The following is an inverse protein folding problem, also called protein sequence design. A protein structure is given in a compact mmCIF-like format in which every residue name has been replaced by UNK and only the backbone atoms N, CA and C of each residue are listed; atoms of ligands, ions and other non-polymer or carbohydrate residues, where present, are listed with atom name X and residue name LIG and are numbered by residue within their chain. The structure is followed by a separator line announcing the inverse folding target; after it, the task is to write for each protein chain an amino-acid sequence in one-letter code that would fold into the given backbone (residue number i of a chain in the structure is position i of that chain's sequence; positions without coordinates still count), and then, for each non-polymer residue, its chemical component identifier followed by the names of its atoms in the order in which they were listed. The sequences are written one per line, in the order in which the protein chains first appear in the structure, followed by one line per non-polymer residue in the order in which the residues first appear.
data_IF_941561532581
#
_entry.id   IF_941561532581
#
_cell.length_a   1.000
_cell.length_b   1.000
_cell.length_c   1.000
_cell.angle_alpha   90.00
_cell.angle_beta   90.00
_cell.angle_gamma   90.00
#
_symmetry.space_group_name_H-M   'P 1'
#
loop_
_entity.id
_entity.type
_entity.pdbx_description
1 polymer ?
#
# COMPACT_ATOMS: atom_id res chain seq x y z
N UNK A 1 13.94 44.62 78.69
CA UNK A 1 14.14 44.75 77.17
C UNK A 1 13.63 44.00 76.07
N UNK A 2 12.37 43.74 76.09
CA UNK A 2 12.53 42.94 74.47
C UNK A 2 12.68 43.90 73.45
N UNK A 3 13.22 43.06 72.13
CA UNK A 3 12.25 43.05 70.92
C UNK A 3 12.01 42.17 70.29
N UNK A 4 10.67 42.10 69.94
CA UNK A 4 9.91 41.05 68.59
C UNK A 4 10.53 41.47 67.62
N UNK A 5 10.95 40.52 66.55
CA UNK A 5 11.04 40.66 65.10
C UNK A 5 10.93 39.43 64.17
N UNK A 6 10.13 39.09 63.67
CA UNK A 6 9.24 39.49 62.40
C UNK A 6 10.01 38.16 61.37
N UNK A 7 9.13 37.40 60.52
CA UNK A 7 9.28 36.53 59.41
C UNK A 7 8.77 37.63 58.77
N UNK A 8 9.79 37.07 57.39
CA UNK A 8 9.10 37.76 55.95
C UNK A 8 8.14 36.87 55.18
N UNK A 9 7.22 37.31 54.77
CA UNK A 9 5.80 36.86 53.99
C UNK A 9 6.53 37.03 52.53
N UNK A 10 7.40 36.71 51.59
CA UNK A 10 6.78 36.99 49.88
C UNK A 10 5.92 35.58 49.50
N UNK A 11 5.15 36.06 48.89
CA UNK A 11 4.23 35.82 48.36
C UNK A 11 4.34 36.19 47.14
N UNK A 12 4.60 34.80 46.23
CA UNK A 12 4.16 34.74 44.67
C UNK A 12 4.92 35.95 43.60
N UNK A 13 5.36 35.10 42.45
CA UNK A 13 5.23 35.76 41.28
C UNK A 13 5.93 34.99 40.11
N UNK A 14 5.05 34.24 39.20
CA UNK A 14 5.20 33.31 38.38
C UNK A 14 6.03 32.57 37.91
N UNK A 15 5.40 31.23 37.67
CA UNK A 15 5.59 30.06 37.24
C UNK A 15 6.52 30.86 35.63
N UNK A 16 7.48 30.50 35.36
CA UNK A 16 8.01 30.15 34.00
C UNK A 16 9.00 29.33 33.93
N UNK A 17 8.08 27.95 34.18
CA UNK A 17 8.35 26.79 33.24
C UNK A 17 8.37 27.29 31.61
N UNK A 18 9.46 27.58 31.30
CA UNK A 18 9.64 27.47 30.36
C UNK A 18 9.27 26.33 28.90
N UNK A 19 8.08 26.12 28.96
CA UNK A 19 7.14 25.33 27.82
C UNK A 19 8.83 25.04 26.40
N UNK A 20 9.85 24.67 26.33
CA UNK A 20 10.79 24.46 25.60
C UNK A 20 9.74 23.23 24.68
N UNK A 21 8.97 24.12 23.68
CA UNK A 21 8.18 23.19 22.50
C UNK A 21 9.53 22.49 22.00
N UNK A 22 9.82 21.31 22.46
CA UNK A 22 10.30 20.50 21.49
C UNK A 22 9.82 20.02 20.38
N UNK A 23 10.43 20.95 19.45
CA UNK A 23 10.27 21.00 18.03
C UNK A 23 10.45 19.25 17.60
N UNK A 24 9.71 18.34 17.80
CA UNK A 24 9.99 16.95 16.92
C UNK A 24 10.78 16.95 15.78
N UNK A 25 11.64 17.13 15.39
CA UNK A 25 12.39 16.74 14.66
C UNK A 25 12.10 15.30 13.57
N UNK A 26 11.11 15.52 12.63
CA UNK A 26 11.09 14.35 12.08
C UNK A 26 12.34 13.26 11.97
N UNK A 27 12.72 12.46 12.35
CA UNK A 27 13.68 11.59 12.23
C UNK A 27 13.19 10.72 10.83
N UNK A 28 14.07 10.92 9.91
CA UNK A 28 13.88 10.17 8.54
C UNK A 28 14.09 8.41 9.10
N UNK A 29 13.12 6.95 9.20
CA UNK A 29 13.44 5.81 9.34
C UNK A 29 15.08 5.39 8.71
N UNK A 30 15.68 4.79 9.43
CA UNK A 30 16.81 3.85 9.16
C UNK A 30 16.31 2.43 8.05
N UNK A 31 16.99 2.17 7.15
CA UNK A 31 16.06 0.93 6.71
C UNK A 31 15.85 0.27 7.14
N UNK A 32 16.59 -0.45 8.49
CA UNK A 32 16.27 -1.23 9.08
C UNK A 32 14.19 -1.09 9.96
N UNK A 33 14.42 0.06 10.11
CA UNK A 33 13.23 0.95 10.82
C UNK A 33 12.05 0.66 10.01
N UNK A 34 12.27 0.73 8.32
CA UNK A 34 11.80 0.83 7.16
C UNK A 34 11.66 -0.82 6.75
N UNK A 35 12.50 -1.65 7.48
CA UNK A 35 12.13 -3.13 7.14
C UNK A 35 10.96 -3.94 8.52
N UNK A 36 10.85 -3.22 9.16
CA UNK A 36 9.82 -3.11 10.56
C UNK A 36 8.38 -3.02 10.12
N UNK A 37 8.74 -1.49 8.97
CA UNK A 37 7.43 -1.59 8.40
C UNK A 37 6.80 -2.11 7.31
N UNK A 38 7.92 -2.63 6.70
CA UNK A 38 7.12 -3.20 5.50
C UNK A 38 6.70 -4.77 5.96
N UNK A 39 7.68 -5.23 6.73
CA UNK A 39 6.98 -6.31 7.74
C UNK A 39 5.83 -6.52 8.02
N UNK A 40 5.45 -5.35 8.83
CA UNK A 40 3.88 -4.74 9.45
C UNK A 40 3.05 -4.84 7.87
N UNK A 41 3.58 -4.64 7.05
CA UNK A 41 2.37 -4.47 5.75
C UNK A 41 2.09 -5.92 5.23
N UNK A 42 3.50 -6.32 5.18
CA UNK A 42 3.28 -7.63 4.92
C UNK A 42 2.12 -8.63 5.56
N UNK A 43 2.12 -8.68 7.11
CA UNK A 43 1.41 -9.07 8.00
C UNK A 43 -0.02 -9.16 7.61
N UNK A 44 -0.20 -7.58 7.61
CA UNK A 44 -1.54 -6.83 7.19
C UNK A 44 -2.32 -6.93 5.75
N UNK A 45 -1.81 -6.95 4.83
CA UNK A 45 -2.28 -7.14 3.44
C UNK A 45 -2.18 -8.15 2.92
N UNK A 46 -3.33 -8.63 2.54
CA UNK A 46 -3.11 -10.21 1.65
C UNK A 46 -3.15 -10.63 0.82
N UNK A 47 -3.24 -9.27 -0.40
CA UNK A 47 -2.83 -9.46 -1.77
C UNK A 47 -1.72 -8.90 -2.14
N UNK A 48 -0.61 -8.82 -3.24
CA UNK A 48 -0.10 -8.16 -3.92
C UNK A 48 0.25 -8.40 -5.07
N UNK A 49 1.18 -7.54 -6.02
CA UNK A 49 0.96 -7.94 -7.36
C UNK A 49 2.55 -8.67 -7.78
N UNK A 50 2.22 -10.11 -8.25
CA UNK A 50 3.32 -10.90 -8.33
C UNK A 50 3.54 -10.63 -10.02
N UNK A 51 5.29 -10.19 -10.78
CA UNK A 51 5.68 -9.95 -11.68
C UNK A 51 6.66 -10.58 -11.81
N UNK A 52 6.40 -11.59 -13.44
CA UNK A 52 7.46 -12.43 -13.95
C UNK A 52 7.62 -12.07 -15.01
N UNK A 53 8.22 -12.60 -15.82
CA UNK A 53 9.16 -12.73 -17.47
C UNK A 53 8.20 -13.57 -18.15
N UNK A 54 7.90 -13.42 -19.17
CA UNK A 54 7.76 -14.63 -20.28
C UNK A 54 9.03 -15.41 -20.77
N UNK A 55 9.27 -16.50 -21.22
CA UNK A 55 9.86 -17.13 -21.26
C UNK A 55 10.56 -16.70 -22.83
N UNK A 56 11.64 -16.55 -23.59
CA UNK A 56 12.26 -16.25 -24.63
C UNK A 56 11.25 -17.31 -25.47
N UNK A 57 10.71 -16.98 -26.76
CA UNK A 57 10.46 -17.49 -28.02
C UNK A 57 11.56 -18.32 -28.80
N UNK A 58 11.86 -19.54 -28.36
CA UNK A 58 13.07 -20.36 -29.24
C UNK A 58 12.27 -20.72 -30.78
N UNK A 59 12.55 -19.99 -31.96
CA UNK A 59 11.89 -20.33 -32.88
C UNK A 59 11.94 -21.81 -33.68
N UNK A 60 12.47 -22.73 -32.57
CA UNK A 60 12.26 -24.11 -33.07
C UNK A 60 10.90 -24.86 -32.46
N UNK A 61 10.52 -24.27 -31.12
CA UNK A 61 10.04 -24.62 -30.11
C UNK A 61 8.43 -24.44 -30.29
N UNK A 62 8.31 -24.95 -31.42
CA UNK A 62 6.45 -25.08 -31.94
C UNK A 62 6.33 -26.25 -30.69
N UNK A 63 6.85 -26.77 -29.85
CA UNK A 63 6.40 -27.88 -28.88
C UNK A 63 6.94 -27.13 -27.28
N UNK A 64 6.42 -25.91 -27.35
CA UNK A 64 5.78 -25.89 -25.68
C UNK A 64 6.39 -26.72 -24.55
N UNK A 65 7.31 -26.42 -24.35
CA UNK A 65 8.02 -26.85 -23.16
C UNK A 65 6.79 -27.37 -22.02
N UNK A 66 6.93 -28.71 -21.36
CA UNK A 66 5.77 -29.43 -20.59
C UNK A 66 5.49 -28.71 -19.78
N UNK A 67 4.27 -27.90 -19.87
CA UNK A 67 3.23 -27.10 -19.29
C UNK A 67 2.89 -25.56 -19.63
N UNK A 68 3.44 -25.59 -20.53
CA UNK A 68 3.31 -24.31 -21.36
C UNK A 68 1.87 -24.13 -22.52
N UNK A 69 1.26 -25.26 -22.56
CA UNK A 69 -0.38 -25.43 -23.42
C UNK A 69 -0.97 -24.41 -22.72
N UNK A 70 -0.84 -23.02 -23.22
CA UNK A 70 -1.41 -22.17 -22.55
C UNK A 70 -1.77 -21.29 -24.62
N UNK A 71 -3.32 -21.17 -24.72
CA UNK A 71 -3.05 -20.67 -26.12
C UNK A 71 -2.75 -18.69 -25.92
N UNK A 72 -1.46 -18.70 -26.62
CA UNK A 72 -0.48 -17.62 -25.94
C UNK A 72 -0.47 -16.85 -27.25
N UNK A 73 -0.44 -15.29 -27.53
CA UNK A 73 0.01 -14.70 -28.45
C UNK A 73 1.35 -14.82 -28.93
N UNK A 74 2.03 -14.64 -30.37
CA UNK A 74 3.44 -15.06 -29.97
C UNK A 74 3.91 -13.85 -29.79
N UNK A 75 5.45 -13.34 -29.83
CA UNK A 75 6.34 -12.48 -29.55
C UNK A 75 6.17 -11.72 -28.08
N UNK A 76 5.68 -12.73 -27.25
CA UNK A 76 5.59 -12.41 -26.01
C UNK A 76 7.07 -12.48 -24.87
N UNK A 77 7.44 -13.67 -25.82
CA UNK A 77 9.10 -13.29 -24.96
C UNK A 77 9.95 -12.44 -24.02
N UNK A 78 9.99 -11.99 -23.18
CA UNK A 78 10.77 -11.41 -22.64
C UNK A 78 10.28 -10.23 -21.72
N UNK A 79 9.09 -10.32 -22.28
CA UNK A 79 7.75 -9.40 -21.61
C UNK A 79 7.60 -9.64 -20.29
N UNK A 80 7.38 -8.14 -19.83
CA UNK A 80 7.05 -8.69 -17.99
C UNK A 80 4.69 -8.65 -17.88
N UNK A 81 4.67 -9.93 -17.09
CA UNK A 81 3.95 -9.85 -16.80
C UNK A 81 3.03 -9.93 -15.20
N UNK A 82 2.33 -8.82 -14.58
CA UNK A 82 2.43 -8.59 -13.44
C UNK A 82 0.87 -8.94 -13.57
N UNK A 83 0.45 -9.66 -12.13
CA UNK A 83 -1.00 -9.74 -11.86
C UNK A 83 -1.33 -9.77 -9.93
N UNK A 84 -2.75 -10.15 -9.50
CA UNK A 84 -2.65 -10.11 -8.49
C UNK A 84 -2.83 -11.18 -7.67
N UNK A 85 -2.15 -11.76 -6.65
CA UNK A 85 -2.08 -13.08 -6.06
C UNK A 85 -1.93 -12.61 -4.54
N UNK A 86 -3.07 -13.84 -4.38
CA UNK A 86 -3.10 -14.06 -2.62
C UNK A 86 -1.64 -14.39 -1.59
N UNK A 87 -1.20 -13.63 -0.92
CA UNK A 87 0.09 -13.35 -0.23
C UNK A 87 -0.61 -13.97 1.41
N UNK A 88 -0.05 -14.29 2.42
CA UNK A 88 0.37 -13.98 3.58
C UNK A 88 1.79 -14.64 4.03
N UNK A 89 1.90 -13.81 5.80
CA UNK A 89 2.99 -14.11 6.65
C UNK A 89 2.41 -15.47 7.31
N UNK A 90 2.40 -16.67 6.73
CA UNK A 90 2.02 -17.97 7.35
C UNK A 90 3.52 -19.28 7.70
N UNK A 91 4.68 -18.88 7.34
CA UNK A 91 5.77 -19.47 7.48
C UNK A 91 6.34 -18.30 9.47
N UNK A 92 6.16 -18.68 10.56
CA UNK A 92 6.77 -17.59 11.91
C UNK A 92 7.89 -18.20 12.07
N UNK A 93 8.71 -19.10 11.81
CA UNK A 93 9.98 -19.24 12.26
C UNK A 93 10.58 -19.09 9.84
N UNK A 94 9.95 -18.34 8.98
CA UNK A 94 11.07 -17.94 7.98
C UNK A 94 11.62 -16.43 7.77
N UNK A 95 12.54 -16.33 7.51
CA UNK A 95 12.96 -15.09 7.44
C UNK A 95 12.55 -13.88 6.85
N UNK A 96 10.78 -13.64 6.62
CA UNK A 96 10.21 -12.92 6.34
C UNK A 96 9.66 -12.94 4.82
N UNK A 97 9.68 -14.71 4.74
CA UNK A 97 9.08 -15.15 3.17
C UNK A 97 8.06 -14.92 3.30
N UNK A 98 7.24 -14.18 2.10
CA UNK A 98 5.92 -14.46 2.60
C UNK A 98 5.32 -16.16 1.30
N UNK A 99 4.31 -16.94 2.28
CA UNK A 99 3.20 -18.03 1.66
C UNK A 99 2.28 -17.46 0.74
N UNK A 100 2.64 -17.93 -0.83
CA UNK A 100 1.70 -17.87 -2.23
C UNK A 100 1.24 -19.05 -2.11
N UNK A 101 0.23 -18.80 -2.38
CA UNK A 101 -0.76 -20.12 -3.07
C UNK A 101 -1.31 -20.12 -5.02
N UNK A 102 -0.08 -20.83 -4.81
CA UNK A 102 0.38 -21.12 -6.36
C UNK A 102 -0.59 -21.91 -7.17
N UNK A 103 -1.51 -21.62 -8.54
CA UNK A 103 -1.88 -21.78 -9.65
C UNK A 103 -1.69 -22.63 -10.54
N UNK A 104 -0.97 -23.86 -11.09
CA UNK A 104 -0.74 -24.34 -11.99
C UNK A 104 -0.89 -23.74 -13.45
N UNK A 105 -2.86 -23.57 -13.11
CA UNK A 105 -3.17 -22.68 -14.46
C UNK A 105 -2.95 -21.48 -14.67
N UNK A 106 -2.52 -20.79 -13.84
CA UNK A 106 -2.29 -19.13 -14.20
C UNK A 106 -0.77 -19.24 -14.96
N UNK A 107 -0.74 -17.61 -15.82
CA UNK A 107 0.51 -18.09 -16.39
C UNK A 107 1.50 -17.11 -15.42
N UNK A 108 1.48 -16.65 -14.01
CA UNK A 108 2.45 -16.15 -13.23
C UNK A 108 3.75 -17.52 -13.11
N UNK A 109 2.64 -18.40 -12.92
CA UNK A 109 3.43 -19.93 -11.95
C UNK A 109 3.60 -20.28 -13.29
N UNK A 110 3.09 -20.50 -14.97
CA UNK A 110 3.60 -21.46 -15.53
C UNK A 110 5.12 -20.52 -16.10
N UNK A 111 5.06 -19.29 -16.27
CA UNK A 111 6.65 -18.05 -16.78
C UNK A 111 7.64 -18.62 -15.35
N UNK A 112 7.40 -18.73 -14.13
CA UNK A 112 8.61 -19.20 -12.64
C UNK A 112 8.47 -20.80 -13.12
N UNK A 113 8.01 -21.88 -13.58
CA UNK A 113 8.34 -22.78 -13.82
C UNK A 113 9.10 -23.09 -15.16
N UNK A 114 9.22 -22.12 -15.83
CA UNK A 114 9.90 -21.60 -16.96
C UNK A 114 11.24 -20.85 -16.99
N UNK A 115 11.26 -20.38 -14.82
CA UNK A 115 12.70 -20.52 -15.03
C UNK A 115 12.34 -18.38 -14.96
N UNK A 116 11.28 -18.56 -15.00
CA UNK A 116 11.52 -16.74 -14.82
C UNK A 116 11.70 -16.56 -12.64
N UNK A 117 12.36 -16.08 -12.79
CA UNK A 117 12.31 -14.74 -11.50
C UNK A 117 11.38 -14.17 -11.39
N UNK A 118 11.34 -14.05 -10.06
CA UNK A 118 9.86 -13.09 -9.79
C UNK A 118 9.83 -11.84 -9.34
N UNK A 119 9.35 -10.71 -8.75
CA UNK A 119 8.90 -10.03 -7.67
C UNK A 119 7.33 -10.05 -7.02
N UNK A 120 7.01 -9.68 -6.24
CA UNK A 120 6.00 -9.11 -5.39
C UNK A 120 6.11 -7.63 -5.12
N UNK A 121 5.24 -7.03 -5.31
CA UNK A 121 5.04 -5.53 -5.11
C UNK A 121 3.70 -5.34 -4.02
N UNK A 122 4.20 -5.17 -2.68
CA UNK A 122 3.25 -4.67 -1.75
C UNK A 122 2.68 -3.34 -1.39
N UNK A 123 1.53 -2.62 -1.40
CA UNK A 123 1.31 -1.40 -0.89
C UNK A 123 0.21 -1.34 0.11
N UNK A 124 0.34 -0.85 0.82
CA UNK A 124 -0.17 -0.45 2.22
C UNK A 124 -1.77 0.27 1.91
N UNK A 125 -2.24 -0.58 1.65
CA UNK A 125 -3.95 0.20 1.94
C UNK A 125 -4.38 0.37 3.13
N UNK A 126 -4.76 1.73 3.56
CA UNK A 126 -5.76 1.51 5.35
C UNK A 126 -7.57 0.61 4.71
N UNK A 127 -7.54 0.18 6.18
CA UNK A 127 -9.04 -0.47 5.93
C UNK A 127 -10.12 0.40 5.82
N UNK A 128 -9.48 1.75 5.88
CA UNK A 128 -10.52 2.98 6.23
C UNK A 128 -10.21 4.30 5.46
N UNK A 129 -10.30 3.96 3.86
CA UNK A 129 -10.04 5.54 3.57
C UNK A 129 -10.74 6.86 3.61
N UNK A 130 -10.06 7.91 4.30
CA UNK A 130 -10.98 9.48 4.91
C UNK A 130 -12.48 9.25 3.41
N UNK A 131 -13.04 8.99 4.36
CA UNK A 131 -14.99 9.32 3.59
C UNK A 131 -14.85 10.53 3.44
N UNK A 132 -14.47 11.54 4.43
CA UNK A 132 -14.86 12.76 4.52
C UNK A 132 -13.91 13.86 3.12
N UNK A 133 -12.70 13.19 2.50
CA UNK A 133 -12.26 14.71 1.58
C UNK A 133 -13.37 14.83 0.44
N UNK A 134 -13.90 13.65 -0.48
CA UNK A 134 -14.62 14.18 -1.28
C UNK A 134 -16.49 14.61 -0.88
N UNK A 135 -17.03 14.66 -0.17
CA UNK A 135 -18.44 14.71 0.07
C UNK A 135 -18.42 16.81 0.34
N UNK A 136 -17.05 17.19 0.72
CA UNK A 136 -17.50 18.91 0.84
C UNK A 136 -17.58 19.43 -0.30
N UNK A 137 -17.43 19.25 -1.53
CA UNK A 137 -17.17 19.90 -3.27
C UNK A 137 -18.11 19.48 -3.88
N UNK A 138 -19.51 18.82 -3.36
CA UNK A 138 -20.41 18.40 -4.25
C UNK A 138 -22.19 19.03 -4.04
N UNK A 139 -21.33 20.05 -2.90
CA UNK A 139 -22.70 20.94 -2.36
C UNK A 139 -22.74 21.85 -2.40
N UNK A 140 -22.23 23.01 -2.97
CA UNK A 140 -22.95 24.39 -3.78
C UNK A 140 -22.66 24.33 -5.30
N UNK A 141 -23.89 24.79 -5.57
CA UNK A 141 -24.29 25.06 -6.95
C UNK A 141 -24.90 23.56 -7.69
N UNK A 142 -26.25 23.68 -6.99
CA UNK A 142 -27.84 23.60 -7.75
C UNK A 142 -29.07 23.75 -7.36
N UNK A 143 -28.19 25.94 -8.40
CA UNK A 143 -29.68 26.46 -7.78
C UNK A 143 -30.52 26.05 -8.98
N UNK A 144 -32.03 25.26 -8.80
CA UNK A 144 -32.99 25.24 -9.32
C UNK A 144 -32.73 25.99 -10.65
N UNK A 145 -33.19 25.55 -11.59
CA UNK A 145 -34.41 26.28 -12.87
C UNK A 145 -34.70 25.02 -13.32
N UNK A 146 -36.29 25.00 -13.11
CA UNK A 146 -37.29 24.05 -14.18
C UNK A 146 -37.29 24.60 -15.12
N UNK A 147 -36.82 23.44 -16.28
CA UNK A 147 -37.68 23.54 -17.29
C UNK A 147 -38.05 22.62 -17.68
N UNK A 148 -39.17 22.28 -18.69
CA UNK A 148 -39.48 20.88 -19.30
C UNK A 148 -38.99 20.98 -20.39
N UNK A 149 -38.45 19.71 -21.09
CA UNK A 149 -39.06 19.45 -22.46
C UNK A 149 -38.75 17.44 -22.69
N UNK A 150 -39.71 17.40 -23.46
CA UNK A 150 -40.47 16.07 -23.88
C UNK A 150 -39.88 15.59 -24.95
N UNK A 151 -39.53 14.73 -25.14
CA UNK A 151 -39.39 13.74 -26.76
C UNK A 151 -37.90 13.94 -27.52
N UNK A 152 -37.33 12.85 -27.83
CA UNK A 152 -36.92 12.54 -29.40
C UNK A 152 -35.72 11.72 -28.61
N UNK A 153 -36.37 9.78 -28.53
CA UNK A 153 -36.04 8.64 -29.35
C UNK A 153 -35.12 8.78 -30.70
N UNK A 154 -33.97 8.19 -30.22
CA UNK A 154 -33.18 7.21 -31.05
C UNK A 154 -34.03 6.48 -32.83
N UNK A 155 -33.56 6.23 -33.31
CA UNK A 155 -31.80 6.36 -33.58
C UNK A 155 -31.56 6.48 -35.59
N UNK A 156 -30.57 6.34 -36.15
CA UNK A 156 -30.07 6.14 -37.22
C UNK A 156 -28.84 6.21 -37.19
N UNK A 157 -28.17 5.53 -38.90
CA UNK A 157 -26.70 5.05 -38.73
C UNK A 157 -25.95 5.97 -40.24
N UNK A 158 -24.95 5.89 -40.39
CA UNK A 158 -24.34 5.86 -41.28
C UNK A 158 -23.57 7.23 -41.94
N UNK A 159 -22.27 7.27 -42.18
CA UNK A 159 -21.25 7.68 -43.42
C UNK A 159 -20.67 8.83 -43.24
N UNK A 160 -19.29 8.40 -43.65
CA UNK A 160 -17.96 9.37 -44.79
C UNK A 160 -17.65 10.79 -43.75
N UNK A 161 -16.14 10.64 -43.69
CA UNK A 161 -15.19 11.18 -43.94
C UNK A 161 -15.46 12.82 -44.59
N UNK A 162 -14.95 13.91 -44.26
CA UNK A 162 -13.57 14.06 -44.70
C UNK A 162 -12.93 15.69 -43.71
N UNK A 163 -11.70 15.98 -43.87
CA UNK A 163 -10.70 17.09 -42.78
C UNK A 163 -11.49 18.51 -43.22
N UNK A 164 -11.45 19.32 -42.26
CA UNK A 164 -10.65 20.57 -42.22
C UNK A 164 -10.68 21.17 -41.66
N UNK A 165 -9.40 21.89 -41.38
CA UNK A 165 -8.44 22.57 -40.21
C UNK A 165 -9.04 24.71 -40.66
N UNK A 166 -8.99 24.59 -39.21
CA UNK A 166 -9.34 26.13 -39.22
C UNK A 166 -8.71 26.53 -37.95
N UNK A 167 -7.90 27.15 -37.73
CA UNK A 167 -7.12 28.17 -36.36
C UNK A 167 -8.26 29.21 -36.51
N UNK A 168 -8.94 29.51 -35.14
CA UNK A 168 -8.93 30.81 -35.10
C UNK A 168 -8.73 31.00 -33.03
N UNK A 169 -8.09 32.50 -33.68
CA UNK A 169 -7.67 32.99 -32.26
C UNK A 169 -8.54 34.08 -31.80
N UNK A 170 -8.63 35.05 -30.59
CA UNK A 170 -8.93 35.81 -29.72
C UNK A 170 -10.11 35.40 -29.04
N UNK A 171 -10.43 36.01 -27.84
CA UNK A 171 -10.06 37.08 -26.83
C UNK A 171 -10.17 36.85 -25.73
N UNK A 172 -8.79 37.66 -24.96
CA UNK A 172 -8.59 38.29 -23.61
C UNK A 172 -9.67 39.03 -23.17
N UNK A 173 -10.37 38.63 -22.00
CA UNK A 173 -11.53 39.21 -21.73
C UNK A 173 -11.12 39.46 -19.72
N UNK A 174 -10.34 40.93 -19.67
CA UNK A 174 -9.65 41.15 -18.43
C UNK A 174 -11.32 41.58 -17.41
N UNK A 175 -11.14 40.24 -16.38
CA UNK A 175 -12.40 40.90 -15.07
C UNK A 175 -11.94 40.91 -14.19
N UNK A 176 -11.93 42.12 -13.57
CA UNK A 176 -11.03 42.75 -12.39
C UNK A 176 -12.00 41.95 -11.16
N UNK A 177 -11.92 42.29 -9.84
CA UNK A 177 -12.02 41.12 -8.88
C UNK A 177 -13.14 41.48 -8.01
N UNK A 178 -14.68 41.05 -7.74
CA UNK A 178 -14.85 41.63 -6.83
C UNK A 178 -14.63 41.23 -4.97
N UNK A 179 -14.22 41.76 -4.51
CA UNK A 179 -14.01 41.99 -3.05
C UNK A 179 -14.92 40.74 -2.22
N UNK A 180 -14.55 39.80 -2.29
CA UNK A 180 -14.99 39.11 -1.14
C UNK A 180 -14.23 38.98 -0.28
N UNK A 181 -14.85 39.17 1.14
CA UNK A 181 -14.44 39.29 2.45
C UNK A 181 -14.30 38.03 3.33
N UNK A 182 -12.82 37.47 2.39
CA UNK A 182 -12.62 36.61 3.19
C UNK A 182 -11.93 36.69 4.79
N UNK A 183 -12.92 35.86 5.69
CA UNK A 183 -12.36 35.78 7.05
C UNK A 183 -10.95 35.22 7.40
N UNK A 184 -9.84 36.28 7.43
CA UNK A 184 -8.40 35.58 8.34
C UNK A 184 -8.24 34.84 9.19
N UNK A 185 -8.87 33.84 8.33
CA UNK A 185 -7.76 32.15 9.35
C UNK A 185 -6.20 32.17 9.15
N UNK A 186 -5.67 32.16 10.38
CA UNK A 186 -4.09 32.22 10.61
C UNK A 186 -3.60 31.60 9.35
N UNK A 187 -3.09 32.30 8.89
CA UNK A 187 -1.93 31.90 7.59
C UNK A 187 -0.40 31.27 8.01
N UNK A 188 -0.52 31.10 9.35
CA UNK A 188 -0.30 29.87 9.69
C UNK A 188 0.30 28.94 10.14
N UNK A 189 -0.74 27.92 9.62
CA UNK A 189 -1.07 26.46 9.61
C UNK A 189 -0.93 25.87 8.01
N UNK A 190 -0.05 25.46 7.84
CA UNK A 190 0.23 24.18 6.73
C UNK A 190 -1.19 23.79 6.67
N UNK A 191 -1.75 23.79 5.38
CA UNK A 191 -2.96 22.73 4.76
C UNK A 191 -2.31 21.68 4.86
N UNK A 192 -3.40 20.42 5.43
CA UNK A 192 -2.91 19.25 5.20
C UNK A 192 -2.89 19.00 3.25
N UNK A 193 -2.04 18.48 3.18
CA UNK A 193 -2.35 18.00 1.68
C UNK A 193 -3.40 16.81 1.66
N UNK A 194 -4.26 16.68 -0.15
CA UNK A 194 -4.83 15.73 0.07
C UNK A 194 -4.24 14.54 -0.64
N UNK A 195 -5.40 13.04 0.00
CA UNK A 195 -5.17 12.16 0.65
C UNK A 195 -4.57 11.40 -0.79
N UNK A 196 -3.40 10.41 -1.01
CA UNK A 196 -2.78 9.91 -2.51
C UNK A 196 -2.26 8.78 -2.01
N UNK A 197 -3.25 7.53 -2.69
CA UNK A 197 -2.91 6.20 -2.51
C UNK A 197 -1.11 6.26 -2.91
N UNK A 198 -0.36 7.29 -3.78
CA UNK A 198 0.91 6.80 -4.01
C UNK A 198 2.00 7.42 -3.05
N UNK A 199 1.54 8.57 -1.97
CA UNK A 199 2.48 9.15 -0.97
C UNK A 199 2.11 7.96 0.46
N UNK A 200 1.69 6.37 0.58
CA UNK A 200 1.49 5.77 1.59
C UNK A 200 2.52 4.38 0.93
N UNK A 201 3.48 4.41 2.35
CA UNK A 201 4.52 3.35 2.35
C UNK A 201 3.95 1.68 1.48
N UNK A 202 4.95 1.53 0.78
CA UNK A 202 5.41 0.66 -0.28
C UNK A 202 6.58 0.06 -0.40
N UNK A 203 6.60 -1.40 -0.69
CA UNK A 203 7.85 -2.10 -1.39
C UNK A 203 7.50 -3.39 -2.31
N UNK A 204 9.05 -4.05 -2.98
CA UNK A 204 9.08 -4.74 -3.51
C UNK A 204 9.83 -5.71 -3.02
N UNK A 205 9.57 -6.78 -2.78
CA UNK A 205 10.32 -8.14 -2.75
C UNK A 205 10.59 -8.98 -3.92
N UNK A 206 12.27 -9.22 -4.57
CA UNK A 206 12.31 -9.95 -5.58
C UNK A 206 13.47 -10.93 -5.17
N UNK A 207 13.11 -11.57 -5.70
CA UNK A 207 13.79 -13.55 -5.35
C UNK A 207 13.43 -14.30 -6.43
N UNK A 208 13.33 -15.53 -5.98
CA UNK A 208 12.44 -16.79 -6.18
C UNK A 208 11.60 -17.50 -5.59
N UNK A 209 10.70 -18.38 -6.31
CA UNK A 209 9.63 -19.07 -5.71
C UNK A 209 10.13 -21.31 -5.22
N UNK A 210 9.95 -21.27 -4.02
CA UNK A 210 10.71 -22.46 -3.71
C UNK A 210 8.83 -23.21 -3.26
N UNK A 211 8.60 -24.75 -3.75
CA UNK A 211 7.57 -25.41 -3.05
C UNK A 211 7.85 -25.35 -1.51
N UNK A 212 7.15 -25.61 -0.47
CA UNK A 212 7.42 -25.69 0.71
C UNK A 212 6.99 -26.92 1.17
N UNK A 213 7.94 -27.94 1.38
CA UNK A 213 8.04 -29.26 1.52
C UNK A 213 7.01 -29.76 2.85
N UNK A 214 5.68 -30.51 1.93
CA UNK A 214 5.10 -31.08 3.61
C UNK A 214 3.66 -29.99 3.37
N UNK A 215 3.84 -29.09 2.61
CA UNK A 215 2.79 -27.62 2.43
C UNK A 215 1.40 -28.00 2.18
N UNK A 216 1.25 -29.12 0.95
CA UNK A 216 0.13 -29.43 0.06
C UNK A 216 -0.31 -30.36 0.95
N UNK A 217 0.00 -31.06 1.77
CA UNK A 217 -0.19 -32.76 2.66
C UNK A 217 -0.91 -32.28 3.95
N UNK A 218 -2.26 -31.66 4.23
CA UNK A 218 -2.89 -31.16 5.22
C UNK A 218 -2.74 -32.24 6.41
N UNK A 219 -2.39 -33.52 5.95
CA UNK A 219 -2.28 -34.38 7.18
C UNK A 219 -0.86 -34.27 8.26
N UNK A 220 -0.29 -33.48 7.33
CA UNK A 220 0.94 -33.58 8.61
C UNK A 220 0.75 -31.80 8.90
N UNK A 221 1.74 -32.04 10.12
CA UNK A 221 2.30 -30.98 10.90
C UNK A 221 1.83 -29.21 9.77
N UNK A 222 2.85 -28.86 8.78
CA UNK A 222 3.42 -28.08 8.49
C UNK A 222 1.65 -27.86 7.62
N UNK A 223 1.21 -28.87 6.54
CA UNK A 223 0.08 -28.32 5.96
C UNK A 223 -1.04 -27.94 6.91
N UNK A 224 -1.39 -28.78 7.55
CA UNK A 224 -2.74 -28.19 8.36
C UNK A 224 -2.11 -26.85 8.86
N UNK A 225 -1.13 -26.40 9.48
CA UNK A 225 -0.47 -25.07 9.84
C UNK A 225 -1.18 -24.25 8.68
N UNK A 226 -0.19 -24.50 7.31
CA UNK A 226 -0.72 -23.60 6.24
C UNK A 226 -2.01 -22.90 6.17
N UNK A 227 -2.65 -24.31 5.81
CA UNK A 227 -3.82 -24.51 5.50
C UNK A 227 -4.96 -23.54 6.09
N UNK A 228 -4.62 -23.58 7.86
CA UNK A 228 -5.15 -22.95 9.00
C UNK A 228 -4.60 -21.29 8.76
N UNK A 229 -3.65 -21.24 8.47
CA UNK A 229 -2.97 -19.48 8.55
C UNK A 229 -3.69 -18.36 7.77
N UNK A 230 -3.32 -19.09 6.21
CA UNK A 230 -3.93 -19.04 5.08
C UNK A 230 -5.15 -18.75 5.00
N UNK A 231 -5.92 -19.83 5.06
CA UNK A 231 -7.16 -19.00 4.97
C UNK A 231 -7.75 -18.38 6.40
N UNK A 232 -7.39 -17.74 7.10
CA UNK A 232 -7.40 -17.07 8.02
C UNK A 232 -7.32 -15.70 7.57
N UNK A 233 -6.31 -15.37 6.55
CA UNK A 233 -6.59 -14.05 5.53
C UNK A 233 -7.37 -14.31 4.55
N UNK A 234 -7.45 -15.30 4.00
CA UNK A 234 -8.02 -15.41 2.79
C UNK A 234 -9.38 -16.59 2.81
N UNK A 235 -10.95 -16.01 3.63
CA UNK A 235 -11.48 -17.38 4.27
C UNK A 235 -12.45 -18.28 2.81
N UNK A 236 -11.86 -17.39 1.48
CA UNK A 236 -12.24 -18.21 0.55
C UNK A 236 -11.40 -19.01 -0.05
N UNK A 237 -9.97 -18.70 0.03
CA UNK A 237 -9.29 -19.83 -0.34
C UNK A 237 -9.27 -20.97 0.37
N UNK A 238 -10.14 -21.43 1.03
CA UNK A 238 -10.76 -22.70 2.01
C UNK A 238 -11.35 -23.55 0.30
N UNK A 239 -11.57 -23.28 -0.78
CA UNK A 239 -12.03 -23.63 -1.85
C UNK A 239 -10.84 -24.79 -2.96
N UNK A 240 -9.96 -23.48 -3.15
CA UNK A 240 -9.24 -23.85 -3.80
C UNK A 240 -7.21 -24.02 -3.22
N UNK A 241 -7.67 -24.58 -1.76
CA UNK A 241 -6.36 -24.84 -1.28
C UNK A 241 -6.05 -26.53 -1.51
N UNK A 242 -4.55 -26.73 -1.62
CA UNK A 242 -4.21 -27.67 -2.51
C UNK A 242 -4.70 -29.48 -1.97
N UNK A 243 -4.97 -30.18 -2.89
CA UNK A 243 -6.04 -31.71 -2.44
C UNK A 243 -7.30 -30.81 -3.23
N UNK A 244 -7.60 -29.90 -3.63
CA UNK A 244 -8.98 -29.80 -4.36
C UNK A 244 -8.71 -30.59 -6.21
N UNK A 245 -9.95 -31.26 -6.23
CA UNK A 245 -10.37 -32.01 -7.31
C UNK A 245 -9.94 -30.88 -8.76
N UNK A 246 -10.59 -29.57 -8.44
CA UNK A 246 -10.84 -29.02 -9.94
C UNK A 246 -9.72 -28.08 -10.36
N UNK A 247 -9.20 -27.86 -9.57
CA UNK A 247 -7.17 -27.42 -9.83
C UNK A 247 -6.05 -27.52 -8.84
N UNK A 248 -5.14 -27.40 -9.33
CA UNK A 248 -4.19 -27.62 -8.46
C UNK A 248 -3.80 -26.83 -8.20
N UNK A 249 -3.45 -26.78 -6.75
CA UNK A 249 -2.43 -25.89 -5.98
C UNK A 249 -1.71 -25.75 -5.09
N UNK A 250 -0.46 -24.82 -5.26
CA UNK A 250 0.30 -25.39 -4.40
C UNK A 250 1.02 -24.64 -3.22
N UNK A 251 1.49 -24.76 -2.10
CA UNK A 251 1.96 -23.96 -0.99
C UNK A 251 3.28 -23.47 -1.43
N UNK A 252 3.37 -22.27 -1.71
CA UNK A 252 4.72 -22.06 -2.18
C UNK A 252 5.48 -20.61 -1.17
N UNK A 253 6.84 -20.45 -1.50
CA UNK A 253 7.52 -19.78 -0.32
C UNK A 253 8.15 -18.48 -1.68
N UNK A 254 8.24 -17.73 -1.66
CA UNK A 254 9.00 -16.11 -2.29
C UNK A 254 9.85 -16.16 -1.10
N UNK A 255 11.23 -16.88 -1.75
CA UNK A 255 12.46 -16.82 -0.68
C UNK A 255 13.00 -15.43 -1.42
N UNK A 256 13.03 -14.63 -0.57
CA UNK A 256 13.18 -13.11 -0.86
C UNK A 256 14.71 -13.13 -0.76
N UNK A 257 15.57 -12.11 -1.51
CA UNK A 257 16.77 -12.15 -2.34
C UNK A 257 16.90 -10.16 -1.83
N UNK A 258 16.20 -9.72 -2.52
CA UNK A 258 16.39 -8.02 -2.40
C UNK A 258 14.65 -7.54 -2.19
N UNK A 259 15.43 -6.11 -1.23
CA UNK A 259 14.42 -5.65 -0.92
C UNK A 259 14.55 -4.24 -1.30
N UNK A 260 13.40 -3.77 -2.30
CA UNK A 260 12.88 -2.23 -2.44
C UNK A 260 12.03 -1.51 -1.47
N UNK A 261 12.04 0.06 -0.87
CA UNK A 261 11.11 0.33 -0.12
C UNK A 261 10.88 1.71 -0.90
N UNK A 262 9.75 2.29 -0.47
CA UNK A 262 9.23 3.60 -0.68
C UNK A 262 8.09 4.13 0.72
N UNK A 263 8.54 4.75 1.44
CA UNK A 263 8.10 5.04 2.60
C UNK A 263 7.09 6.39 2.65
N UNK A 264 7.22 6.92 1.44
CA UNK A 264 6.36 7.69 1.22
C UNK A 264 6.28 8.95 0.01
N UNK A 265 5.74 9.91 0.41
CA UNK A 265 5.94 11.75 0.01
C UNK A 265 6.70 12.51 0.90
N UNK A 266 7.88 13.26 0.50
CA UNK A 266 8.20 14.17 1.35
C UNK A 266 9.42 13.88 1.76
N UNK A 267 9.99 14.67 2.55
CA UNK A 267 11.55 14.56 3.20
C UNK A 267 11.55 13.73 4.72
N UNK A 268 10.83 12.77 4.82
CA UNK A 268 10.13 12.40 5.99
C UNK A 268 10.39 10.73 6.23
N UNK A 269 10.51 10.15 4.82
CA UNK A 269 10.58 8.67 4.63
C UNK A 269 11.75 8.07 4.23
N UNK A 270 12.18 7.06 4.16
CA UNK A 270 13.14 6.37 3.68
C UNK A 270 12.74 5.91 2.43
N UNK A 271 13.69 5.96 1.71
CA UNK A 271 13.56 5.65 -0.22
C UNK A 271 15.03 4.75 -0.21
N UNK A 272 14.38 3.30 -0.82
CA UNK A 272 15.81 2.95 -1.30
C UNK A 272 16.09 1.31 -0.75
N UNK A 273 16.86 0.79 -1.20
CA UNK A 273 16.97 -0.82 -1.33
C UNK A 273 17.61 -0.67 0.34
N UNK A 274 16.91 -2.12 1.04
CA UNK A 274 17.31 -2.37 2.27
C UNK A 274 18.27 -3.77 1.72
N UNK A 275 18.81 -4.02 2.53
CA UNK A 275 19.80 -4.85 3.10
C UNK A 275 19.03 -6.34 3.47
N UNK A 276 19.07 -7.32 3.23
CA UNK A 276 18.00 -8.56 2.42
C UNK A 276 18.39 -9.10 4.42
N UNK A 277 19.63 -9.02 4.54
CA UNK A 277 19.87 -9.76 6.70
C UNK A 277 19.09 -8.54 7.35
N UNK A 278 18.91 -7.38 7.21
CA UNK A 278 17.58 -6.63 7.49
C UNK A 278 16.32 -6.85 7.79
N UNK A 279 15.92 -7.54 6.36
CA UNK A 279 14.36 -8.24 6.44
C UNK A 279 14.46 -9.11 7.01
N UNK A 280 15.73 -10.25 6.95
CA UNK A 280 15.41 -11.54 7.45
C UNK A 280 15.48 -11.74 9.05
N UNK A 281 16.12 -10.01 9.80
CA UNK A 281 16.72 -10.27 10.78
C UNK A 281 14.94 -9.52 11.95
N UNK A 282 14.30 -9.24 11.01
CA UNK A 282 12.93 -8.77 11.56
C UNK A 282 11.84 -9.33 12.20
N UNK A 283 12.00 -9.56 13.72
CA UNK A 283 10.88 -10.29 14.27
C UNK A 283 9.63 -9.63 14.44
N UNK A 284 8.80 -10.65 14.80
CA UNK A 284 7.53 -10.29 15.18
C UNK A 284 7.04 -10.07 15.95
N UNK A 285 7.47 -9.77 17.50
CA UNK A 285 7.64 -8.40 18.33
C UNK A 285 7.99 -7.27 17.78
N UNK A 286 9.01 -7.26 16.80
CA UNK A 286 9.10 -5.75 16.18
C UNK A 286 8.19 -5.06 15.30
N UNK A 287 7.79 -5.88 14.53
CA UNK A 287 6.51 -5.53 13.85
C UNK A 287 5.13 -5.58 14.31
N UNK A 288 4.77 -6.33 15.25
CA UNK A 288 3.99 -6.17 16.12
C UNK A 288 3.70 -4.48 17.10
N UNK A 289 4.36 -4.56 17.16
CA UNK A 289 4.92 -3.51 18.06
C UNK A 289 4.73 -2.16 17.40
N UNK A 290 5.17 -1.90 15.99
CA UNK A 290 4.93 -0.42 15.06
C UNK A 290 3.53 -0.83 14.72
N UNK A 291 2.90 0.85 14.08
CA UNK A 291 1.61 1.05 13.66
C UNK A 291 1.82 1.88 12.06
N UNK A 292 0.72 1.30 11.22
CA UNK A 292 0.72 2.01 10.11
C UNK A 292 0.05 3.20 9.89
N UNK A 293 0.61 3.96 8.90
CA UNK A 293 -1.05 5.26 8.80
C UNK A 293 -2.19 4.36 8.68
N UNK A 294 -2.91 4.78 9.29
CA UNK A 294 -4.13 4.28 8.79
C UNK A 294 -4.65 2.66 9.33
N UNK A 295 -3.70 2.38 10.15
CA UNK A 295 -4.07 1.44 10.74
C UNK A 295 -5.69 1.16 11.65
N UNK A 296 -5.44 2.27 12.84
CA UNK A 296 -6.58 1.91 13.76
C UNK A 296 -7.32 3.09 14.14
N UNK A 297 -7.61 2.62 12.20
CA UNK A 297 -9.36 4.16 12.34
C UNK A 297 -10.64 3.79 12.61
N UNK A 298 -10.93 4.92 13.03
CA UNK A 298 -12.26 4.34 14.15
C UNK A 298 -13.41 4.93 12.63
N UNK A 299 -13.98 3.35 12.20
CA UNK A 299 -14.96 3.00 11.49
C UNK A 299 -15.51 4.45 11.33
N UNK A 300 -15.96 5.21 12.27
CA UNK A 300 -17.35 5.99 12.33
C UNK A 300 -16.74 7.64 12.33
N UNK A 301 -15.35 8.08 12.50
CA UNK A 301 -14.82 9.30 12.61
C UNK A 301 -13.90 9.41 10.94
N UNK A 302 -13.30 8.12 10.69
CA UNK A 302 -12.18 8.59 9.63
C UNK A 302 -11.22 9.66 10.57
N UNK A 303 -9.77 8.95 9.57
CA UNK A 303 -8.89 9.39 10.38
C UNK A 303 -8.21 11.10 9.89
N UNK A 304 -7.78 11.97 11.44
CA UNK A 304 -7.59 13.31 11.26
C UNK A 304 -6.18 13.47 10.52
N UNK A 305 -5.94 14.44 9.13
CA UNK A 305 -4.98 15.27 8.42
C UNK A 305 -4.05 15.11 8.61
N UNK A 306 -4.05 15.13 10.31
CA UNK A 306 -2.77 15.49 10.88
C UNK A 306 -1.80 13.71 11.04
N UNK A 307 -2.47 12.68 11.20
CA UNK A 307 -2.10 11.56 11.33
C UNK A 307 -1.70 11.15 10.21
N UNK A 308 -2.08 11.96 8.66
CA UNK A 308 -1.49 11.29 7.34
C UNK A 308 0.09 12.13 7.58
N UNK A 309 0.44 12.88 8.09
CA UNK A 309 1.82 13.85 7.65
C UNK A 309 3.04 13.13 8.98
N UNK A 310 2.37 12.36 9.74
CA UNK A 310 3.07 11.69 10.96
C UNK A 310 3.60 10.81 10.89
N UNK A 311 5.13 10.46 11.16
CA UNK A 311 5.88 9.55 10.47
C UNK A 311 5.53 8.29 11.20
N UNK A 312 5.99 7.04 10.79
CA UNK A 312 5.04 5.77 11.79
C UNK A 312 5.63 5.54 12.96
N UNK A 313 5.21 5.92 13.97
CA UNK A 313 5.08 5.75 15.24
C UNK A 313 6.16 4.63 15.38
N UNK A 314 7.39 4.23 15.56
CA UNK A 314 8.00 3.39 16.19
C UNK A 314 7.90 3.17 18.00
N UNK A 315 7.64 2.75 19.05
CA UNK A 315 7.72 2.65 20.09
C UNK A 315 8.84 1.90 20.31
N UNK A 316 10.11 2.78 20.61
CA UNK A 316 11.34 1.86 20.82
C UNK A 316 11.13 1.61 22.19
N UNK A 317 10.92 0.55 22.62
CA UNK A 317 10.81 0.00 24.11
C UNK A 317 12.78 0.42 24.33
N UNK A 318 12.53 1.43 25.41
CA UNK A 318 13.68 1.88 26.10
C UNK A 318 14.45 0.98 27.21
N UNK A 319 15.60 0.79 27.33
CA UNK A 319 16.15 -0.28 28.28
C UNK A 319 16.13 0.53 29.16
N UNK A 320 15.06 -0.33 30.19
CA UNK A 320 16.05 -0.39 31.67
C UNK A 320 15.49 -1.69 32.21
#
# INVERSE_FOLDING_TARGET
MKPTTFLPLFTGLSNAAALSSSLKTTKIPTSYESAVLARRILALTPLGTLSTIFPEEDKNDAAAAPGTKENRPPGLGGMPHGLLEYISDCEPHSTGNPTILALNIETTFKNVAAGSNISLAVTWTPPHTPVHALKKHHKKHHHSKKSNSWFSWLPFTSHHHDDHHHHHHHHHQEDHPHHSHHHSGNENTPKPLPYSPAALPRFSLLGYIEPIKGGDDRSTEIGSRLATCFTQSHPDAKWWLPGNRIHESHFVRLVVEQVYWIGGFGDRAYIGWIPVEEWRNVTREEWESVRLPGEKGDKTKGWDSKEWSAPPTLTVQGDL
#
